data_IF_314002288192
#
_entry.id   IF_314002288192
#
_cell.length_a   1.000
_cell.length_b   1.000
_cell.length_c   1.000
_cell.angle_alpha   90.00
_cell.angle_beta   90.00
_cell.angle_gamma   90.00
#
_symmetry.space_group_name_H-M   'P 1'
#
loop_
_entity.id
_entity.type
_entity.pdbx_description
1 polymer ?
#
# COMPACT_ATOMS: atom_id res chain seq x y z
N UNK A 1 -2.87 19.23 0.92
CA UNK A 1 -2.44 18.84 2.16
C UNK A 1 -1.13 18.74 1.71
N UNK A 2 -0.08 18.53 2.45
CA UNK A 2 1.18 17.87 2.71
C UNK A 2 2.04 17.46 1.33
N UNK A 3 2.60 17.75 1.01
CA UNK A 3 3.66 17.59 -0.59
C UNK A 3 4.01 15.97 0.29
N UNK A 4 3.71 15.27 -0.25
CA UNK A 4 4.10 13.52 -0.08
C UNK A 4 5.68 13.69 -0.27
N UNK A 5 5.98 14.02 -1.43
CA UNK A 5 7.86 14.31 -1.76
C UNK A 5 8.60 14.86 -0.88
N UNK A 6 8.26 16.23 -0.11
CA UNK A 6 8.51 17.05 0.45
C UNK A 6 9.03 16.35 1.38
N UNK A 7 8.04 15.33 2.26
CA UNK A 7 8.19 14.36 3.19
C UNK A 7 8.92 13.44 3.72
N UNK A 8 9.02 12.44 1.94
CA UNK A 8 10.09 11.41 1.87
C UNK A 8 11.41 12.27 1.57
N UNK A 9 11.54 13.49 0.66
CA UNK A 9 12.82 13.87 1.01
C UNK A 9 13.43 14.08 2.12
N UNK A 10 12.34 14.52 3.07
CA UNK A 10 13.18 14.98 4.82
C UNK A 10 13.50 14.01 5.59
N UNK A 11 12.21 12.72 5.12
CA UNK A 11 12.78 11.83 5.73
C UNK A 11 14.38 11.07 5.07
N UNK A 12 14.35 10.78 3.84
CA UNK A 12 16.13 10.91 3.43
C UNK A 12 16.92 11.35 3.88
N UNK A 13 17.03 12.72 4.24
CA UNK A 13 18.09 13.52 4.40
C UNK A 13 18.14 13.35 6.36
N UNK A 14 17.10 12.82 7.12
CA UNK A 14 16.82 12.81 8.63
C UNK A 14 17.55 11.35 8.80
N UNK A 15 17.81 10.77 7.85
CA UNK A 15 17.97 8.86 8.27
C UNK A 15 19.46 8.57 7.59
N UNK A 16 19.51 9.91 6.81
CA UNK A 16 21.33 9.93 6.25
C UNK A 16 22.14 10.72 7.26
N UNK A 17 21.81 11.29 8.06
CA UNK A 17 22.52 12.07 9.25
C UNK A 17 22.13 10.98 10.69
N UNK A 18 21.20 10.56 10.82
CA UNK A 18 21.42 9.52 11.68
C UNK A 18 22.85 8.30 11.71
N UNK A 19 23.75 8.30 12.67
CA UNK A 19 24.66 7.36 12.56
C UNK A 19 24.31 6.23 12.87
N UNK A 20 24.72 4.79 12.44
CA UNK A 20 24.24 3.72 12.25
C UNK A 20 23.57 3.33 11.30
N UNK A 21 22.82 2.17 11.27
CA UNK A 21 21.74 0.88 10.83
C UNK A 21 20.53 1.58 11.31
N UNK A 22 19.81 2.47 10.16
CA UNK A 22 18.28 2.64 10.04
C UNK A 22 16.87 1.53 9.20
N UNK A 23 16.49 1.65 9.77
CA UNK A 23 15.44 0.54 9.22
C UNK A 23 14.15 1.60 9.06
N UNK A 24 13.63 1.84 7.76
CA UNK A 24 11.95 2.48 7.31
C UNK A 24 11.23 1.41 7.38
N UNK A 25 10.38 1.49 8.58
CA UNK A 25 8.65 1.11 8.29
C UNK A 25 7.46 1.30 7.68
N UNK A 26 7.10 1.30 6.73
CA UNK A 26 5.64 1.63 6.25
C UNK A 26 4.46 0.61 7.15
N UNK A 27 4.04 1.22 8.50
CA UNK A 27 3.00 0.43 8.74
C UNK A 27 1.93 0.60 7.68
N UNK A 28 1.50 -0.35 7.08
CA UNK A 28 0.59 -0.55 5.67
C UNK A 28 -0.22 -1.47 5.77
N UNK A 29 -1.72 -1.04 5.62
CA UNK A 29 -2.94 -2.32 5.06
C UNK A 29 -2.71 -1.47 3.60
N UNK A 30 -3.49 -2.26 3.01
CA UNK A 30 -4.14 -2.34 1.59
C UNK A 30 -5.89 -1.78 1.70
N UNK A 31 -6.93 -2.89 1.06
CA UNK A 31 -7.79 -2.43 0.74
C UNK A 31 -8.56 -2.71 2.05
N UNK A 32 -9.53 -1.99 2.00
CA UNK A 32 -10.75 -2.28 3.38
C UNK A 32 -12.21 -2.50 2.82
N UNK A 33 -12.85 -3.53 3.39
CA UNK A 33 -13.46 -4.23 2.16
C UNK A 33 -14.81 -4.54 3.32
N UNK A 34 -16.20 -4.50 2.89
CA UNK A 34 -17.28 -5.16 3.77
C UNK A 34 -18.36 -3.85 3.89
N UNK A 35 -19.37 -4.51 4.66
CA UNK A 35 -20.41 -3.36 4.74
C UNK A 35 -19.57 -2.49 5.90
N UNK A 36 -19.21 -2.72 7.01
CA UNK A 36 -18.23 -2.23 7.98
C UNK A 36 -17.36 -0.81 7.32
N UNK A 37 -17.22 -0.96 6.11
CA UNK A 37 -16.09 0.19 5.61
C UNK A 37 -16.88 0.48 4.76
N UNK A 38 -18.35 0.06 4.50
CA UNK A 38 -19.05 1.28 3.64
C UNK A 38 -19.81 0.49 2.47
N UNK A 39 -19.31 -0.75 1.95
CA UNK A 39 -19.80 -1.58 0.43
C UNK A 39 -21.51 -1.40 1.05
N UNK A 40 -22.12 -1.48 -0.02
CA UNK A 40 -23.45 -1.26 0.18
C UNK A 40 -23.82 -3.53 0.51
N UNK A 41 -23.35 -4.27 -0.20
CA UNK A 41 -23.32 -5.78 -0.32
C UNK A 41 -22.70 -6.16 0.24
N UNK A 42 -23.72 -7.40 1.08
CA UNK A 42 -22.22 -8.54 1.47
C UNK A 42 -21.30 -9.34 0.28
N UNK A 43 -20.13 -9.19 1.13
CA UNK A 43 -18.87 -9.67 -0.22
C UNK A 43 -18.77 -11.07 -0.58
N UNK A 44 -18.75 -11.11 -1.98
CA UNK A 44 -18.58 -12.72 -2.73
C UNK A 44 -17.36 -13.35 -2.48
N UNK A 45 -17.17 -14.17 -2.89
CA UNK A 45 -15.76 -15.14 -3.29
C UNK A 45 -15.34 -14.59 -4.45
N UNK A 46 -16.17 -14.48 -5.71
CA UNK A 46 -15.89 -13.51 -6.92
C UNK A 46 -15.18 -12.16 -6.99
N UNK A 47 -15.91 -11.10 -5.65
CA UNK A 47 -15.54 -9.90 -4.90
C UNK A 47 -14.39 -10.18 -4.60
N UNK A 48 -14.24 -10.65 -3.88
CA UNK A 48 -12.45 -10.79 -2.88
C UNK A 48 -11.47 -11.35 -3.96
N UNK A 49 -12.02 -12.01 -4.83
CA UNK A 49 -10.93 -12.69 -5.63
C UNK A 49 -10.34 -11.61 -6.74
N UNK A 50 -11.74 -10.29 -7.10
CA UNK A 50 -11.59 -9.59 -7.89
C UNK A 50 -10.36 -8.32 -7.55
N UNK A 51 -11.12 -7.73 -5.97
CA UNK A 51 -10.01 -7.03 -5.02
C UNK A 51 -8.55 -7.83 -5.03
N UNK A 52 -8.12 -9.34 -5.02
CA UNK A 52 -6.99 -10.20 -4.65
C UNK A 52 -6.21 -9.66 -5.73
N UNK A 53 -7.16 -9.46 -7.38
CA UNK A 53 -5.91 -9.33 -8.42
C UNK A 53 -5.73 -8.20 -8.23
N UNK A 54 -6.70 -6.75 -7.93
CA UNK A 54 -6.30 -4.85 -8.06
C UNK A 54 -5.41 -5.32 -7.26
N UNK A 55 -5.24 -5.64 -5.71
CA UNK A 55 -4.09 -5.64 -4.99
C UNK A 55 -2.77 -5.96 -5.95
N UNK A 56 -2.60 -6.73 -6.56
CA UNK A 56 -1.52 -7.32 -6.40
C UNK A 56 -1.15 -6.68 -7.88
N UNK A 57 -1.96 -6.11 -8.78
CA UNK A 57 -1.30 -5.17 -9.77
C UNK A 57 -0.65 -3.96 -8.97
N UNK A 58 -1.34 -3.31 -8.06
CA UNK A 58 -0.82 -2.10 -7.49
C UNK A 58 0.48 -2.45 -6.74
N UNK A 59 0.59 -4.23 -6.12
CA UNK A 59 1.94 -4.27 -5.55
C UNK A 59 3.28 -4.15 -6.89
N UNK A 60 2.36 -5.05 -7.91
CA UNK A 60 3.51 -5.26 -9.00
C UNK A 60 4.25 -3.89 -9.56
N UNK A 61 3.28 -2.84 -9.55
CA UNK A 61 4.24 -1.18 -9.52
C UNK A 61 5.02 -1.04 -8.31
N UNK A 62 4.53 -1.55 -7.05
CA UNK A 62 5.65 -1.09 -6.11
C UNK A 62 7.19 -2.06 -6.50
N UNK A 63 7.33 -3.42 -6.67
CA UNK A 63 8.10 -4.02 -7.42
C UNK A 63 9.22 -3.19 -8.22
N UNK A 64 8.03 -3.03 -8.95
CA UNK A 64 8.44 -2.15 -10.30
C UNK A 64 9.13 -0.66 -10.18
N UNK A 65 9.30 -0.03 -8.87
CA UNK A 65 9.61 0.66 -8.68
C UNK A 65 8.71 1.92 -9.31
N UNK A 66 7.72 1.91 -9.56
CA UNK A 66 6.81 3.16 -10.31
C UNK A 66 5.70 3.70 -9.07
N UNK A 67 6.07 3.89 -8.04
CA UNK A 67 5.17 4.84 -7.03
C UNK A 67 4.21 5.80 -7.92
N UNK A 68 4.85 6.55 -8.60
CA UNK A 68 3.64 7.70 -9.04
C UNK A 68 2.57 6.67 -9.69
N UNK A 69 2.72 5.62 -10.55
CA UNK A 69 1.61 4.75 -11.56
C UNK A 69 1.44 4.13 -10.67
N UNK A 70 1.68 3.89 -8.93
CA UNK A 70 0.80 3.46 -8.26
C UNK A 70 -0.05 4.12 -7.73
N UNK A 71 0.22 5.87 -7.36
CA UNK A 71 -0.66 6.69 -6.98
C UNK A 71 -1.90 6.84 -8.21
N UNK A 72 -1.50 7.41 -9.39
CA UNK A 72 -2.03 7.68 -10.65
C UNK A 72 -3.44 6.18 -10.65
N UNK A 73 -2.90 4.71 -10.44
CA UNK A 73 -3.95 4.06 -10.58
C UNK A 73 -4.41 3.73 -9.46
N UNK A 74 -4.47 4.34 -8.54
CA UNK A 74 -5.66 4.71 -7.39
C UNK A 74 -6.49 5.74 -7.12
N UNK A 75 -5.95 7.20 -7.57
CA UNK A 75 -6.76 7.92 -8.21
C UNK A 75 -7.65 7.26 -9.65
N UNK A 76 -7.02 6.37 -10.35
CA UNK A 76 -7.83 6.56 -11.52
C UNK A 76 -9.10 5.60 -11.29
N UNK A 77 -9.00 4.74 -10.25
CA UNK A 77 -10.08 3.59 -9.54
C UNK A 77 -11.06 4.49 -8.30
N UNK A 78 -11.00 5.86 -8.16
CA UNK A 78 -11.30 6.40 -6.80
C UNK A 78 -10.75 5.97 -5.88
N UNK A 79 -9.78 4.86 -5.81
CA UNK A 79 -9.76 4.11 -4.35
C UNK A 79 -10.87 3.68 -4.05
N UNK A 80 -11.81 3.14 -5.04
CA UNK A 80 -12.71 2.28 -4.75
C UNK A 80 -12.95 1.39 -3.48
N UNK A 81 -11.88 0.12 -3.38
CA UNK A 81 -11.96 -0.68 -1.97
C UNK A 81 -11.16 -0.13 -0.92
N UNK A 82 -10.58 1.20 -0.85
CA UNK A 82 -10.39 2.18 0.50
C UNK A 82 -9.00 1.96 1.01
N UNK A 83 -7.78 1.73 -0.14
CA UNK A 83 -6.32 1.75 0.20
C UNK A 83 -5.71 3.38 1.18
N UNK A 84 -5.81 2.39 2.40
CA UNK A 84 -5.74 3.38 3.32
C UNK A 84 -4.44 4.43 2.92
N UNK A 85 -2.93 3.17 2.74
CA UNK A 85 -1.80 3.38 2.67
C UNK A 85 -0.73 4.30 2.17
N UNK A 86 -1.70 4.79 1.19
CA UNK A 86 -1.11 5.33 -0.89
C UNK A 86 0.08 6.06 -0.02
N UNK A 87 0.02 6.58 1.06
CA UNK A 87 0.82 7.95 0.76
C UNK A 87 2.57 7.49 1.48
N UNK A 88 1.76 6.07 2.70
CA UNK A 88 3.33 6.01 3.51
C UNK A 88 3.91 4.85 2.79
N UNK A 89 3.29 4.66 1.51
CA UNK A 89 4.02 3.51 0.65
C UNK A 89 4.75 4.33 -0.31
N UNK A 90 3.90 5.23 -0.72
CA UNK A 90 5.24 6.17 -1.72
C UNK A 90 5.73 6.68 -0.92
N UNK A 91 5.86 7.39 0.27
CA UNK A 91 7.24 8.17 0.95
C UNK A 91 7.89 7.04 0.91
N UNK A 92 7.77 6.21 1.29
CA UNK A 92 8.89 5.00 1.94
C UNK A 92 9.74 4.74 0.45
N UNK A 93 8.96 4.25 -0.48
CA UNK A 93 9.94 3.86 -1.62
C UNK A 93 10.43 5.28 -2.20
N UNK A 94 9.72 6.24 -2.17
CA UNK A 94 10.87 7.58 -2.65
C UNK A 94 12.00 8.39 -1.54
N UNK A 95 11.48 7.87 -0.68
CA UNK A 95 12.89 8.36 0.29
C UNK A 95 14.10 7.08 0.51
N UNK A 96 13.85 5.87 -0.43
CA UNK A 96 15.14 4.88 -0.80
C UNK A 96 14.59 4.59 -2.12
N UNK A 97 15.52 6.08 -3.02
CA UNK A 97 15.77 5.92 -4.05
C UNK A 97 16.72 4.59 -4.61
N UNK A 98 16.24 4.15 -6.05
CA UNK A 98 17.28 3.01 -6.54
C UNK A 98 17.23 1.78 -6.16
N UNK A 99 16.74 1.55 -4.47
CA UNK A 99 16.55 0.43 -3.52
C UNK A 99 15.37 -0.44 -4.45
N UNK A 100 15.84 -1.64 -4.96
CA UNK A 100 15.00 -2.59 -5.55
C UNK A 100 13.72 -3.10 -4.44
N UNK A 101 12.86 -2.94 -4.84
CA UNK A 101 11.58 -2.94 -3.94
C UNK A 101 11.21 -4.99 -4.38
N UNK A 102 10.74 -5.79 -3.07
CA UNK A 102 10.06 -7.43 -3.01
C UNK A 102 9.14 -7.52 -2.47
N UNK A 103 8.07 -8.00 -3.01
CA UNK A 103 6.85 -8.55 -2.11
C UNK A 103 7.32 -9.75 -2.10
N UNK A 104 7.27 -10.05 -0.39
CA UNK A 104 7.45 -11.51 0.07
C UNK A 104 5.75 -11.97 0.18
N UNK A 105 5.13 -12.04 0.67
CA UNK A 105 3.66 -12.11 0.77
C UNK A 105 2.52 -11.31 0.10
N UNK A 106 1.50 -11.78 0.11
CA UNK A 106 -0.20 -11.10 0.07
C UNK A 106 -0.83 -12.06 1.00
N UNK A 107 -1.51 -11.52 1.70
CA UNK A 107 -3.00 -11.89 2.69
C UNK A 107 -4.28 -11.02 2.55
N UNK A 108 -5.23 -12.06 2.47
CA UNK A 108 -6.88 -11.56 2.71
C UNK A 108 -7.20 -11.62 4.07
N UNK A 109 -7.15 -10.54 4.81
CA UNK A 109 -8.21 -11.60 6.62
C UNK A 109 -9.39 -11.07 6.46
N UNK A 110 -10.11 -11.77 6.27
CA UNK A 110 -11.76 -12.66 5.68
C UNK A 110 -12.41 -12.43 6.96
N UNK A 111 -13.22 -11.70 7.25
CA UNK A 111 -14.45 -11.86 8.19
C UNK A 111 -15.60 -11.46 7.88
N UNK A 112 -16.33 -13.29 7.49
CA UNK A 112 -17.70 -12.78 6.49
C UNK A 112 -18.55 -12.82 7.73
N UNK A 113 -18.81 -13.24 9.05
CA UNK A 113 -19.73 -12.65 9.85
C UNK A 113 -19.84 -11.50 10.18
N UNK A 114 -18.56 -10.55 10.55
CA UNK A 114 -18.72 -9.28 10.48
C UNK A 114 -18.57 -8.19 9.49
N UNK A 115 -18.47 -9.11 7.63
CA UNK A 115 -18.25 -8.20 6.85
C UNK A 115 -17.68 -7.08 7.07
N UNK A 116 -16.41 -7.36 7.51
CA UNK A 116 -14.81 -6.83 7.69
C UNK A 116 -13.60 -7.72 6.85
N UNK A 117 -13.34 -6.90 6.27
CA UNK A 117 -12.02 -7.73 5.02
C UNK A 117 -10.79 -6.62 5.20
N UNK A 118 -9.82 -6.78 5.57
CA UNK A 118 -8.24 -6.26 5.29
C UNK A 118 -7.62 -7.03 4.28
N UNK A 119 -7.09 -6.53 3.56
CA UNK A 119 -5.88 -7.30 3.05
C UNK A 119 -4.31 -6.05 3.03
N UNK A 120 -3.38 -7.34 3.29
CA UNK A 120 -2.06 -6.77 3.72
C UNK A 120 -0.98 -7.54 2.77
N UNK A 121 0.63 -6.92 2.90
CA UNK A 121 1.55 -7.40 2.17
C UNK A 121 2.64 -7.18 3.13
N UNK A 122 3.64 -8.56 3.28
CA UNK A 122 4.96 -8.21 3.22
C UNK A 122 5.89 -7.66 2.18
N UNK A 123 6.70 -6.81 2.30
CA UNK A 123 7.67 -6.60 1.35
C UNK A 123 9.19 -6.11 1.47
N UNK A 124 9.78 -5.97 0.92
CA UNK A 124 11.01 -5.41 1.31
C UNK A 124 11.88 -4.19 0.30
N UNK A 125 12.12 -3.17 0.68
CA UNK A 125 12.86 -2.30 0.10
C UNK A 125 14.52 -2.54 0.70
N UNK A 126 15.76 -3.08 -0.31
CA UNK A 126 17.03 -3.47 -0.02
C UNK A 126 17.74 -2.79 -0.65
#
# INVERSE_FOLDING_TARGET
GPDLGAVADAIAAVTSDIPGRTVLIAAADLSHIGQRFGDPEPTTDEFLDSVGRSDRALLDLLEARSEEQFLERLRGTENETRVCSAGCLYTLLRALPGRPCRILRYHQAVDRAAETHVTCAAGVVS
#
